data_IF_750993548825
#
_entry.id   IF_750993548825
#
_cell.length_a   1.000
_cell.length_b   1.000
_cell.length_c   1.000
_cell.angle_alpha   90.00
_cell.angle_beta   90.00
_cell.angle_gamma   90.00
#
_symmetry.space_group_name_H-M   'P 1'
#
loop_
_entity.id
_entity.type
_entity.pdbx_description
1 polymer ?
#
# COMPACT_ATOMS: atom_id res chain seq x y z
N UNK A 1 24.40 9.88 -21.19
CA UNK A 1 23.07 8.70 -20.76
C UNK A 1 23.31 8.40 -19.48
N UNK A 2 23.98 7.47 -19.18
CA UNK A 2 23.99 6.71 -17.92
C UNK A 2 24.15 7.85 -16.46
N UNK A 3 24.51 8.52 -16.44
CA UNK A 3 24.31 9.96 -15.69
C UNK A 3 23.06 10.83 -15.50
N UNK A 4 22.38 10.60 -16.66
CA UNK A 4 20.38 11.05 -16.68
C UNK A 4 19.69 9.81 -15.78
N UNK A 5 20.18 8.95 -16.37
CA UNK A 5 19.54 7.30 -15.69
C UNK A 5 19.80 7.15 -14.47
N UNK A 6 20.64 7.50 -14.36
CA UNK A 6 21.40 7.51 -12.23
C UNK A 6 20.76 8.52 -11.82
N UNK A 7 20.22 9.87 -12.56
CA UNK A 7 19.52 10.76 -11.58
C UNK A 7 18.07 10.84 -11.94
N UNK A 8 17.16 10.32 -13.06
CA UNK A 8 16.32 9.62 -13.20
C UNK A 8 15.45 8.42 -12.43
N UNK A 9 16.81 7.36 -11.63
CA UNK A 9 16.39 6.52 -10.83
C UNK A 9 16.22 7.00 -9.40
N UNK A 10 16.83 7.95 -8.97
CA UNK A 10 16.85 8.95 -8.15
C UNK A 10 15.35 9.43 -7.20
N UNK A 11 14.77 9.81 -8.90
CA UNK A 11 13.57 10.71 -8.58
C UNK A 11 12.16 9.81 -8.99
N UNK A 12 12.19 8.49 -9.33
CA UNK A 12 11.10 8.08 -9.77
C UNK A 12 11.29 6.54 -9.10
N UNK A 13 9.67 6.30 -7.91
CA UNK A 13 9.45 5.21 -7.26
C UNK A 13 9.27 4.00 -8.12
N UNK A 14 9.53 4.24 -9.36
CA UNK A 14 8.88 3.29 -11.07
C UNK A 14 10.17 2.55 -10.88
N UNK A 15 11.31 3.50 -10.88
CA UNK A 15 12.79 2.80 -11.10
C UNK A 15 13.44 2.46 -10.01
N UNK A 16 13.01 2.39 -8.48
CA UNK A 16 13.91 2.52 -7.17
C UNK A 16 12.83 1.47 -6.37
N UNK A 17 11.47 0.93 -6.89
CA UNK A 17 11.73 -0.61 -6.52
C UNK A 17 11.73 -1.80 -7.07
N UNK A 18 13.67 -2.04 -7.35
CA UNK A 18 14.34 -2.72 -7.45
C UNK A 18 15.31 -3.03 -6.25
N UNK A 19 15.62 -4.41 -6.16
CA UNK A 19 16.63 -4.91 -5.05
C UNK A 19 15.50 -6.11 -3.89
N UNK A 20 16.06 -5.97 -2.73
CA UNK A 20 15.72 -6.45 -1.74
C UNK A 20 14.52 -6.19 -1.04
N UNK A 21 13.74 -6.96 -0.34
CA UNK A 21 12.46 -6.78 0.01
C UNK A 21 12.58 -5.73 1.21
N UNK A 22 13.95 -5.63 2.42
CA UNK A 22 13.87 -4.26 3.01
C UNK A 22 13.90 -2.94 2.16
N UNK A 23 14.88 -2.85 1.06
CA UNK A 23 15.51 -1.85 0.56
C UNK A 23 13.41 -1.44 -0.38
N UNK A 24 13.13 -2.10 -1.04
CA UNK A 24 11.60 -1.59 -1.27
C UNK A 24 10.55 -1.36 -0.34
N UNK A 25 10.64 -2.16 0.95
CA UNK A 25 10.27 -1.61 2.21
C UNK A 25 10.40 0.20 2.82
N UNK A 26 11.60 0.05 2.94
CA UNK A 26 12.32 1.62 3.04
C UNK A 26 12.36 2.51 1.95
N UNK A 27 11.96 2.37 0.76
CA UNK A 27 11.91 3.37 -0.13
C UNK A 27 10.08 3.28 -0.09
N UNK A 28 9.35 2.28 0.02
CA UNK A 28 7.93 2.81 0.38
C UNK A 28 7.94 3.74 1.58
N UNK A 29 8.18 3.45 2.78
CA UNK A 29 7.70 3.50 4.13
C UNK A 29 8.74 5.44 4.22
N UNK A 30 9.64 5.49 3.49
CA UNK A 30 10.11 6.81 3.28
C UNK A 30 9.61 7.84 2.02
N UNK A 31 8.20 7.37 1.29
CA UNK A 31 7.70 8.03 0.67
C UNK A 31 6.18 8.00 1.38
N UNK A 32 5.96 7.47 1.63
CA UNK A 32 4.17 7.25 2.29
C UNK A 32 4.20 6.73 3.78
N UNK A 33 3.57 7.80 4.88
CA UNK A 33 3.43 7.25 5.94
C UNK A 33 1.90 6.11 5.84
N UNK A 34 1.55 5.29 7.00
CA UNK A 34 0.88 4.11 7.00
C UNK A 34 -0.48 4.94 6.41
N UNK A 35 -0.53 6.72 6.85
CA UNK A 35 -2.32 6.56 7.61
C UNK A 35 -2.17 7.48 5.59
N UNK A 36 -1.03 7.96 4.88
CA UNK A 36 -1.56 8.17 3.16
C UNK A 36 -1.73 6.98 3.08
N UNK A 37 -1.04 5.85 3.19
CA UNK A 37 -1.15 4.77 2.18
C UNK A 37 -3.00 4.06 2.63
N UNK A 38 -3.22 4.07 3.61
CA UNK A 38 -5.10 3.84 4.05
C UNK A 38 -5.70 4.64 3.30
N UNK A 39 -5.78 6.18 3.29
CA UNK A 39 -6.03 7.19 2.82
C UNK A 39 -6.62 6.84 0.82
N UNK A 40 -5.24 6.07 0.98
CA UNK A 40 -5.54 5.89 -0.91
C UNK A 40 -6.01 5.02 -1.12
N UNK A 41 -5.55 3.90 0.05
CA UNK A 41 -6.83 2.68 -0.63
C UNK A 41 -8.18 3.29 -0.22
N UNK A 42 -8.61 3.45 0.63
CA UNK A 42 -9.95 3.99 1.17
C UNK A 42 -10.53 4.89 -0.10
N UNK A 43 -9.75 5.81 -0.82
CA UNK A 43 -9.89 6.32 -2.10
C UNK A 43 -10.48 5.65 -3.16
N UNK A 44 -9.56 4.62 -2.87
CA UNK A 44 -9.05 3.19 -4.41
C UNK A 44 -10.70 2.33 -4.16
N UNK A 45 -10.95 2.12 -2.81
CA UNK A 45 -12.19 1.56 -2.68
C UNK A 45 -13.79 1.96 -3.09
N UNK A 46 -13.21 3.15 -2.54
CA UNK A 46 -14.27 4.40 -2.85
C UNK A 46 -14.76 4.19 -4.58
N UNK A 47 -13.83 4.59 -5.08
CA UNK A 47 -13.73 4.64 -6.79
C UNK A 47 -14.30 3.69 -7.49
N UNK A 48 -14.08 2.49 -7.01
CA UNK A 48 -14.62 1.15 -7.28
C UNK A 48 -16.25 0.82 -6.87
N UNK A 49 -16.35 1.46 -5.58
CA UNK A 49 -17.70 1.18 -5.36
C UNK A 49 -18.93 2.12 -5.86
N UNK A 50 -18.09 3.42 -6.42
CA UNK A 50 -19.27 4.39 -7.13
C UNK A 50 -19.09 4.60 -8.46
N UNK A 51 -18.41 4.00 -9.21
CA UNK A 51 -18.03 3.77 -10.58
C UNK A 51 -19.10 2.98 -11.25
N UNK A 52 -19.56 3.25 -12.24
CA UNK A 52 -20.94 2.35 -13.02
C UNK A 52 -20.32 1.44 -13.77
N UNK A 53 -19.08 1.29 -13.45
CA UNK A 53 -18.75 -0.33 -14.23
C UNK A 53 -18.86 -1.26 -13.37
N UNK A 54 -19.79 -2.34 -14.09
CA UNK A 54 -20.56 -3.54 -13.71
C UNK A 54 -19.47 -4.50 -12.67
N UNK A 55 -18.51 -4.18 -12.32
CA UNK A 55 -17.42 -5.15 -11.89
C UNK A 55 -17.70 -5.67 -10.49
N UNK A 56 -18.16 -4.40 -10.00
CA UNK A 56 -18.93 -4.41 -8.01
C UNK A 56 -20.34 -4.21 -8.00
N UNK A 57 -21.17 -4.65 -8.81
CA UNK A 57 -22.65 -4.23 -9.25
C UNK A 57 -23.08 -4.99 -7.78
N UNK A 58 -23.12 -6.19 -7.78
CA UNK A 58 -23.50 -7.05 -6.49
C UNK A 58 -23.15 -6.72 -5.02
N UNK A 59 -23.92 -7.14 -4.06
CA UNK A 59 -23.65 -6.87 -2.74
C UNK A 59 -22.22 -8.14 -2.05
N UNK A 60 -22.66 -9.09 -3.11
CA UNK A 60 -21.19 -10.30 -2.92
C UNK A 60 -20.22 -9.63 -3.36
N UNK A 61 -19.77 -9.10 -4.63
CA UNK A 61 -18.74 -8.39 -4.93
C UNK A 61 -18.46 -7.34 -3.86
N UNK A 62 -19.59 -6.44 -3.92
CA UNK A 62 -18.85 -5.16 -3.21
C UNK A 62 -18.26 -5.83 -1.84
N UNK A 63 -19.13 -6.96 -1.06
CA UNK A 63 -18.39 -7.50 0.56
C UNK A 63 -16.73 -8.38 -0.05
N UNK A 64 -17.07 -8.81 -1.12
CA UNK A 64 -15.49 -9.34 -1.46
C UNK A 64 -14.24 -8.57 -1.56
N UNK A 65 -14.70 -7.20 -2.34
CA UNK A 65 -13.78 -6.30 -2.17
C UNK A 65 -13.45 -5.12 -1.08
N UNK A 66 -14.50 -5.10 0.08
CA UNK A 66 -14.24 -4.48 1.30
C UNK A 66 -13.14 -5.63 2.10
N UNK A 67 -13.41 -6.82 1.88
CA UNK A 67 -12.88 -7.83 3.32
C UNK A 67 -11.38 -7.78 2.36
N UNK A 68 -10.79 -7.75 1.38
CA UNK A 68 -9.89 -7.58 0.18
C UNK A 68 -9.76 -6.17 0.95
N UNK A 69 -9.63 -5.27 0.61
CA UNK A 69 -9.15 -4.03 0.97
C UNK A 69 -8.76 -4.01 2.58
N UNK A 70 -9.55 -4.65 3.21
CA UNK A 70 -8.58 -4.74 4.94
C UNK A 70 -8.10 -5.60 4.85
N UNK A 71 -7.70 -7.08 4.46
CA UNK A 71 -6.71 -7.47 4.03
C UNK A 71 -5.47 -6.67 3.84
N UNK A 72 -5.68 -5.53 2.96
CA UNK A 72 -4.52 -5.31 2.44
C UNK A 72 -3.88 -4.26 3.23
N UNK A 73 -4.97 -3.63 3.93
CA UNK A 73 -4.57 -2.60 4.80
C UNK A 73 -3.69 -3.28 6.36
N UNK A 74 -4.07 -4.50 6.35
CA UNK A 74 -3.50 -5.26 7.19
C UNK A 74 -1.60 -5.88 7.41
N UNK A 75 -1.79 -6.12 5.18
CA UNK A 75 -0.48 -6.17 4.79
C UNK A 75 0.64 -5.01 4.78
N UNK A 76 0.07 -3.93 4.97
CA UNK A 76 0.75 -2.72 5.05
C UNK A 76 1.00 -2.81 5.94
N UNK A 77 0.52 -2.77 7.35
CA UNK A 77 0.88 -2.60 8.76
C UNK A 77 2.35 -3.61 9.25
N UNK A 78 1.58 -4.84 8.35
CA UNK A 78 2.42 -5.97 8.98
C UNK A 78 3.78 -5.53 7.78
N UNK A 79 4.00 -5.13 7.02
CA UNK A 79 4.92 -5.04 6.31
C UNK A 79 5.53 -3.71 6.77
N UNK A 80 4.98 -3.10 7.50
CA UNK A 80 5.50 -1.55 8.29
C UNK A 80 6.46 -1.98 9.69
N UNK A 81 6.15 -3.08 10.29
CA UNK A 81 6.26 -3.33 11.52
C UNK A 81 7.79 -4.42 11.13
N UNK A 82 7.64 -5.23 10.18
CA UNK A 82 8.60 -6.15 9.98
C UNK A 82 9.90 -5.17 9.24
N UNK A 83 9.35 -4.03 8.22
CA UNK A 83 10.83 -3.18 7.82
C UNK A 83 11.81 -2.03 9.02
N UNK A 84 11.17 -2.19 10.21
CA UNK A 84 11.69 -1.88 11.39
C UNK A 84 11.89 -0.43 11.50
N UNK A 85 11.13 0.31 10.04
CA UNK A 85 11.24 1.82 9.98
C UNK A 85 11.37 2.40 10.89
N UNK A 86 10.20 2.55 11.90
CA UNK A 86 10.18 3.04 13.24
C UNK A 86 11.86 2.93 13.93
N UNK A 87 11.78 2.16 14.11
CA UNK A 87 13.66 2.24 14.79
C UNK A 87 14.45 2.75 14.44
N UNK A 88 14.48 2.88 12.86
CA UNK A 88 14.95 3.85 11.97
C UNK A 88 15.06 5.14 11.61
N UNK A 89 13.97 5.38 11.89
CA UNK A 89 13.83 6.77 12.08
C UNK A 89 13.56 7.68 13.23
N UNK A 90 13.14 6.80 14.34
CA UNK A 90 13.01 7.40 15.46
C UNK A 90 14.55 7.97 15.83
N UNK A 91 16.05 7.26 15.99
CA UNK A 91 16.96 7.37 15.97
C UNK A 91 17.18 8.91 15.78
N UNK A 92 16.89 9.00 14.53
CA UNK A 92 17.20 10.67 13.96
C UNK A 92 16.28 12.25 13.88
N UNK A 93 15.15 11.84 15.25
CA UNK A 93 13.91 12.73 15.10
C UNK A 93 14.12 13.51 16.43
N UNK A 94 13.39 14.58 16.21
CA UNK A 94 13.45 14.54 18.07
C UNK A 94 11.88 14.36 18.74
N UNK A 95 11.91 14.86 20.34
CA UNK A 95 10.80 13.84 20.95
C UNK A 95 9.43 14.56 20.03
N UNK A 96 9.01 15.86 19.43
CA UNK A 96 7.90 16.70 18.61
C UNK A 96 7.84 15.90 18.04
N UNK A 97 8.94 15.92 17.08
CA UNK A 97 8.63 14.89 15.76
C UNK A 97 8.29 13.62 15.96
N UNK A 98 8.44 12.74 16.75
CA UNK A 98 8.54 11.27 17.06
C UNK A 98 7.09 11.32 17.26
N UNK A 99 6.36 12.61 18.45
CA UNK A 99 4.87 11.72 18.87
C UNK A 99 4.05 11.91 17.36
N UNK A 100 4.24 13.18 16.16
CA UNK A 100 3.30 13.34 14.99
C UNK A 100 3.82 12.17 14.28
N UNK A 101 4.60 11.80 14.41
CA UNK A 101 5.22 10.80 13.46
C UNK A 101 4.21 9.23 13.90
N UNK A 102 4.41 8.96 15.11
CA UNK A 102 3.72 7.63 15.54
C UNK A 102 2.06 7.92 15.06
N UNK A 103 1.51 9.03 15.40
CA UNK A 103 0.01 9.41 14.82
C UNK A 103 -0.06 9.07 13.40
N UNK A 104 0.61 9.42 12.65
CA UNK A 104 0.99 9.11 11.61
C UNK A 104 0.95 7.40 11.16
N UNK A 105 1.65 7.23 11.66
CA UNK A 105 2.47 5.61 11.28
C UNK A 105 1.63 4.38 11.97
N UNK A 106 0.46 4.54 12.79
CA UNK A 106 -0.13 4.06 13.65
C UNK A 106 -1.06 2.84 12.86
N UNK A 107 -0.28 1.17 14.16
CA UNK A 107 -1.08 0.37 12.96
C UNK A 107 -2.21 -0.16 14.08
N UNK A 108 -3.40 -0.10 13.05
CA UNK A 108 -4.68 -0.39 14.04
C UNK A 108 -5.88 -1.34 12.75
N UNK A 109 -5.21 -1.64 12.21
CA UNK A 109 -6.00 -2.95 10.88
C UNK A 109 -5.43 -4.17 11.84
N UNK A 110 -4.43 -3.98 12.19
CA UNK A 110 -3.83 -5.20 12.68
C UNK A 110 -4.25 -5.52 14.43
N UNK A 111 -4.48 -6.49 14.96
CA UNK A 111 -5.17 -6.96 16.55
C UNK A 111 -3.66 -6.96 17.16
N UNK A 112 -3.21 -6.47 18.46
CA UNK A 112 -2.25 -7.06 19.19
C UNK A 112 -1.52 -8.44 19.31
N UNK A 113 -2.47 -9.52 18.47
CA UNK A 113 -1.68 -10.36 18.46
C UNK A 113 -1.08 -11.04 16.88
N UNK A 114 -1.61 -10.27 16.31
CA UNK A 114 -1.09 -10.12 14.40
C UNK A 114 0.14 -8.88 14.66
N UNK A 115 0.08 -7.95 15.48
CA UNK A 115 1.03 -6.97 15.85
C UNK A 115 2.32 -7.87 15.82
N UNK A 116 2.17 -8.74 16.64
CA UNK A 116 3.64 -9.55 17.51
C UNK A 116 4.16 -10.29 16.42
N UNK A 117 2.96 -11.13 15.78
CA UNK A 117 3.54 -11.86 14.27
C UNK A 117 3.50 -11.62 13.18
N UNK A 118 4.32 -10.39 12.92
CA UNK A 118 3.53 -9.93 10.95
C UNK A 118 3.76 -10.69 9.80
N UNK A 119 4.20 -11.78 10.18
CA UNK A 119 5.03 -12.77 9.49
C UNK A 119 3.75 -14.01 9.14
N UNK A 120 2.65 -13.79 10.13
CA UNK A 120 1.97 -14.56 10.11
C UNK A 120 0.99 -14.09 9.09
N UNK A 121 0.58 -12.70 9.82
CA UNK A 121 -0.48 -12.12 8.67
C UNK A 121 0.04 -12.08 7.11
N UNK A 122 1.21 -12.14 6.21
CA UNK A 122 1.79 -12.05 5.28
C UNK A 122 1.26 -12.96 4.55
N UNK A 123 1.59 -14.34 5.47
CA UNK A 123 1.35 -16.09 5.11
C UNK A 123 0.21 -16.20 4.86
N UNK A 124 -0.69 -15.64 5.77
CA UNK A 124 -2.07 -16.05 5.86
C UNK A 124 -2.87 -15.17 4.58
N UNK A 125 -2.30 -14.07 4.28
CA UNK A 125 -2.74 -13.48 3.26
C UNK A 125 -2.86 -14.16 1.56
N UNK A 126 -1.21 -14.50 1.96
CA UNK A 126 -0.89 -15.86 0.33
C UNK A 126 -2.07 -17.12 0.56
N UNK A 127 -2.03 -17.17 1.43
CA UNK A 127 -2.79 -18.32 1.77
C UNK A 127 -4.81 -18.25 1.17
N UNK A 128 -4.97 -17.17 1.68
CA UNK A 128 -6.08 -16.61 0.96
C UNK A 128 -6.41 -16.16 0.38
N UNK A 129 -5.51 -15.68 -0.60
CA UNK A 129 -5.39 -14.76 -2.28
C UNK A 129 -4.24 -15.77 -2.70
N UNK A 130 -4.73 -16.18 -4.22
CA UNK A 130 -3.92 -16.64 -5.41
C UNK A 130 -3.41 -14.97 -5.65
N UNK A 131 -1.85 -15.62 -5.91
CA UNK A 131 -1.19 -14.05 -6.53
C UNK A 131 -1.90 -13.76 -7.98
N UNK A 132 -2.86 -13.62 -8.99
CA UNK A 132 -3.44 -13.72 -9.79
C UNK A 132 -4.61 -13.11 -9.46
N UNK A 133 -5.10 -13.61 -8.92
CA UNK A 133 -6.46 -12.49 -8.32
C UNK A 133 -6.26 -11.38 -7.46
N UNK A 134 -4.93 -11.36 -6.67
CA UNK A 134 -4.30 -10.25 -5.91
C UNK A 134 -3.94 -9.35 -6.71
N UNK A 135 -3.55 -9.59 -7.96
CA UNK A 135 -2.95 -8.55 -9.12
C UNK A 135 -4.21 -8.19 -9.75
N UNK A 136 -5.26 -9.34 -10.07
CA UNK A 136 -6.56 -9.11 -10.72
C UNK A 136 -7.08 -7.65 -10.10
N UNK A 137 -7.50 -8.08 -9.22
CA UNK A 137 -8.24 -6.98 -8.51
C UNK A 137 -7.92 -5.87 -8.04
N UNK A 138 -6.33 -5.65 -7.88
CA UNK A 138 -5.23 -4.44 -7.33
C UNK A 138 -5.82 -3.76 -9.36
N UNK A 139 -5.83 -4.38 -10.34
CA UNK A 139 -5.88 -3.68 -11.63
C UNK A 139 -7.13 -3.34 -11.36
N UNK A 140 -8.28 -4.05 -11.15
CA UNK A 140 -9.69 -3.61 -11.44
C UNK A 140 -9.87 -2.56 -10.46
N UNK A 141 -9.36 -2.17 -9.23
CA UNK A 141 -9.08 -1.44 -8.53
C UNK A 141 -8.34 -0.07 -9.40
N UNK A 142 -7.38 -0.18 -9.77
CA UNK A 142 -6.33 0.74 -10.64
C UNK A 142 -7.36 1.04 -11.42
N UNK A 143 -7.94 0.69 -11.93
CA UNK A 143 -9.14 0.93 -13.42
C UNK A 143 -10.26 1.78 -12.83
N UNK A 144 -11.08 1.55 -11.61
CA UNK A 144 -11.85 2.19 -11.55
C UNK A 144 -11.48 3.55 -10.92
N UNK A 145 -10.45 3.65 -10.60
CA UNK A 145 -9.91 4.88 -10.01
C UNK A 145 -9.73 6.06 -11.69
N UNK A 146 -9.16 4.91 -12.48
CA UNK A 146 -8.83 5.99 -13.93
C UNK A 146 -9.88 6.81 -14.32
N UNK A 147 -11.06 5.87 -14.25
CA UNK A 147 -12.23 6.12 -15.20
C UNK A 147 -13.21 6.88 -14.37
N UNK A 148 -12.96 7.02 -12.72
CA UNK A 148 -13.76 7.51 -12.40
C UNK A 148 -14.21 9.30 -12.50
N UNK A 149 -15.65 9.89 -13.01
CA UNK A 149 -15.87 10.72 -13.64
C UNK A 149 -15.58 12.09 -12.92
N UNK A 150 -15.87 12.14 -11.42
CA UNK A 150 -15.51 12.54 -10.27
C UNK A 150 -14.51 13.28 -10.28
N UNK A 151 -13.26 14.42 -10.75
CA UNK A 151 -12.00 14.44 -11.31
C UNK A 151 -11.60 14.72 -9.49
N UNK A 152 -10.77 14.57 -8.91
CA UNK A 152 -10.19 14.79 -7.70
C UNK A 152 -8.50 15.23 -7.91
N UNK A 153 -8.35 16.01 -8.71
CA UNK A 153 -7.02 16.67 -8.68
C UNK A 153 -6.07 15.89 -7.33
N UNK A 154 -6.39 15.74 -6.33
CA UNK A 154 -5.64 15.72 -5.24
C UNK A 154 -4.76 14.17 -5.11
N UNK A 155 -5.28 13.16 -5.84
CA UNK A 155 -4.74 12.20 -5.06
C UNK A 155 -4.70 11.92 -6.80
N UNK A 156 -4.92 12.22 -8.00
CA UNK A 156 -4.23 11.80 -9.71
C UNK A 156 -2.79 11.40 -9.83
N UNK A 157 -2.21 12.72 -8.68
CA UNK A 157 -0.68 12.47 -9.15
C UNK A 157 -0.08 11.54 -8.62
N UNK A 158 -0.95 11.03 -6.90
CA UNK A 158 -0.24 10.14 -6.22
C UNK A 158 -1.00 8.43 -6.63
N UNK A 159 -2.15 8.48 -7.66
CA UNK A 159 -2.50 6.93 -7.97
C UNK A 159 -1.33 6.24 -8.51
N UNK A 160 -0.16 6.33 -9.95
CA UNK A 160 1.08 5.50 -9.88
C UNK A 160 1.61 5.53 -8.83
N UNK A 161 2.38 6.32 -7.75
CA UNK A 161 3.02 5.86 -6.62
C UNK A 161 2.38 4.66 -5.75
N UNK A 162 1.13 4.88 -5.56
CA UNK A 162 0.33 3.89 -4.59
C UNK A 162 0.11 2.40 -5.63
N UNK A 163 -0.62 2.62 -6.36
CA UNK A 163 0.02 1.42 -7.51
C UNK A 163 0.79 0.81 -7.34
N UNK A 164 1.76 1.95 -7.61
CA UNK A 164 3.55 1.03 -7.24
C UNK A 164 3.69 0.29 -5.70
N UNK A 165 3.30 0.70 -5.23
CA UNK A 165 3.57 0.49 -3.33
C UNK A 165 2.79 -1.01 -3.13
N UNK A 166 1.58 -0.80 -3.56
CA UNK A 166 0.91 -2.22 -3.67
C UNK A 166 1.18 -3.32 -3.98
N UNK A 167 1.28 -2.97 -5.64
CA UNK A 167 2.07 -3.86 -6.24
C UNK A 167 3.44 -4.83 -5.57
N UNK A 168 4.21 -3.56 -5.30
CA UNK A 168 5.11 -4.25 -4.92
C UNK A 168 4.71 -5.48 -2.97
N UNK A 169 3.56 -4.46 -2.20
CA UNK A 169 3.74 -4.85 -1.07
C UNK A 169 3.08 -6.61 -1.80
N UNK A 170 2.36 -6.67 -2.45
CA UNK A 170 1.53 -8.03 -3.02
C UNK A 170 2.86 -8.64 -3.70
N UNK A 171 3.72 -8.03 -4.54
CA UNK A 171 4.39 -9.69 -5.00
C UNK A 171 5.45 -9.90 -3.83
N UNK A 172 6.13 -9.05 -2.86
CA UNK A 172 6.82 -9.35 -2.00
C UNK A 172 6.38 -10.50 -0.90
N UNK A 173 4.95 -10.46 -0.89
CA UNK A 173 4.53 -11.99 -0.44
C UNK A 173 4.53 -12.70 -0.85
N UNK A 174 4.45 -13.18 -2.19
CA UNK A 174 4.99 -14.51 -2.91
C UNK A 174 6.62 -14.51 -3.67
N UNK A 175 6.97 -13.84 -3.35
CA UNK A 175 8.75 -13.76 -3.39
C UNK A 175 9.14 -14.62 -2.10
#
# INVERSE_FOLDING_TARGET
MEEAISKLKRHSLCLQLSGTREVKLELIFDYFDLKELKLHLDYWKYACLVNEIDLYASAEERSSLMAFCKDIEKLMEGFYILSRHEDKRIEVMTLRYIKKWREKNRCDSLSKAEQQKPGHVLKWFAEKYRYEYALAEIMDMLDAVINLRQYDSYYRHSTVFFFMAINAFVSMVYE
#
